data_IF_383819938732
#
_entry.id   IF_383819938732
#
_cell.length_a   1.000
_cell.length_b   1.000
_cell.length_c   1.000
_cell.angle_alpha   90.00
_cell.angle_beta   90.00
_cell.angle_gamma   90.00
#
_symmetry.space_group_name_H-M   'P 1'
#
loop_
_entity.id
_entity.type
_entity.pdbx_description
1 polymer ?
#
# COMPACT_ATOMS: atom_id res chain seq x y z
N UNK A 1 -78.05 2.78 31.15
CA UNK A 1 -78.21 4.58 31.16
C UNK A 1 -77.44 5.22 30.75
N UNK A 2 -77.56 6.13 29.44
CA UNK A 2 -76.41 7.05 29.45
C UNK A 2 -76.37 7.89 29.82
N UNK A 3 -75.26 8.67 30.31
CA UNK A 3 -74.67 10.15 30.71
C UNK A 3 -75.07 11.63 31.18
N UNK A 4 -74.53 12.09 32.20
CA UNK A 4 -74.38 13.63 31.78
C UNK A 4 -73.00 13.50 32.19
N UNK A 5 -72.28 14.41 32.74
CA UNK A 5 -71.57 15.88 31.90
C UNK A 5 -70.10 16.02 31.40
N UNK A 6 -70.47 17.02 30.19
CA UNK A 6 -69.29 17.71 29.85
C UNK A 6 -68.20 18.10 30.68
N UNK A 7 -67.18 17.83 30.74
CA UNK A 7 -65.88 18.86 29.87
C UNK A 7 -65.82 20.17 30.63
N UNK A 8 -64.39 20.29 31.00
CA UNK A 8 -63.32 21.68 30.37
C UNK A 8 -62.21 21.25 30.98
N UNK A 9 -61.42 20.99 30.51
CA UNK A 9 -60.33 22.09 29.45
C UNK A 9 -59.07 22.35 30.45
N UNK A 10 -57.98 21.35 29.83
CA UNK A 10 -56.61 21.88 30.27
C UNK A 10 -55.79 21.38 29.13
N UNK A 11 -55.45 22.72 28.72
CA UNK A 11 -54.05 22.92 27.34
C UNK A 11 -52.89 22.98 28.83
N UNK A 12 -52.11 21.73 29.11
CA UNK A 12 -50.51 22.21 29.36
C UNK A 12 -50.07 21.06 28.65
N UNK A 13 -49.08 21.22 27.98
CA UNK A 13 -48.45 20.53 26.83
C UNK A 13 -47.63 19.53 27.56
N UNK A 14 -47.94 18.32 28.10
CA UNK A 14 -47.00 17.16 28.20
C UNK A 14 -45.91 17.16 27.55
N UNK A 15 -44.85 17.64 27.79
CA UNK A 15 -43.39 17.47 26.98
C UNK A 15 -43.20 15.65 27.11
N UNK A 16 -43.39 15.22 26.43
CA UNK A 16 -43.42 13.09 26.31
C UNK A 16 -41.96 13.23 25.64
N UNK A 17 -40.97 13.38 26.89
CA UNK A 17 -39.78 12.68 26.77
C UNK A 17 -40.00 11.19 26.10
N UNK A 18 -39.74 11.47 24.23
CA UNK A 18 -39.85 10.29 23.62
C UNK A 18 -38.36 9.94 23.72
N UNK A 19 -37.90 8.82 24.70
CA UNK A 19 -37.08 7.55 24.60
C UNK A 19 -37.21 7.53 23.07
N UNK A 20 -36.21 7.91 22.01
CA UNK A 20 -35.96 7.84 20.91
C UNK A 20 -34.87 7.01 21.44
N UNK A 21 -34.92 5.55 21.58
CA UNK A 21 -33.92 4.57 21.69
C UNK A 21 -33.38 4.44 20.39
N UNK A 22 -32.18 5.58 20.31
CA UNK A 22 -31.34 5.84 19.06
C UNK A 22 -30.56 4.30 19.68
N UNK A 23 -31.04 3.08 18.56
CA UNK A 23 -30.52 2.03 18.52
C UNK A 23 -29.10 2.57 17.58
N UNK A 24 -28.06 2.62 18.39
CA UNK A 24 -26.52 2.53 17.71
C UNK A 24 -26.60 0.96 17.47
N UNK A 25 -27.48 0.58 15.34
CA UNK A 25 -26.66 0.31 14.79
C UNK A 25 -25.07 0.41 14.85
N UNK A 26 -24.75 -0.81 15.69
CA UNK A 26 -23.14 -1.07 15.73
C UNK A 26 -22.52 -0.94 14.18
N UNK A 27 -22.20 0.20 14.06
CA UNK A 27 -21.58 0.29 12.38
C UNK A 27 -20.37 -0.31 12.90
N UNK A 28 -20.29 -1.37 12.05
CA UNK A 28 -18.80 -2.51 12.42
C UNK A 28 -17.92 -1.62 12.93
N UNK A 29 -17.25 -1.86 14.29
CA UNK A 29 -15.83 -1.81 14.34
C UNK A 29 -15.08 -0.79 13.14
N UNK A 30 -14.52 0.53 13.52
CA UNK A 30 -13.84 1.53 12.22
C UNK A 30 -12.56 0.78 12.03
N UNK A 31 -12.43 -0.53 11.63
CA UNK A 31 -11.41 -0.97 11.25
C UNK A 31 -10.36 -0.34 10.62
N UNK A 32 -9.59 0.84 11.41
CA UNK A 32 -8.41 1.13 11.48
C UNK A 32 -7.68 0.40 10.51
N UNK A 33 -7.94 -0.03 9.04
CA UNK A 33 -6.82 -1.00 8.73
C UNK A 33 -5.13 -0.14 8.03
N UNK A 34 -4.65 -0.58 9.03
CA UNK A 34 -3.76 -0.12 9.32
C UNK A 34 -2.73 -1.33 7.72
N UNK A 35 -2.21 -0.13 6.82
CA UNK A 35 -1.52 -0.87 6.01
C UNK A 35 -0.01 -1.17 6.40
N UNK A 36 1.03 -2.27 6.68
CA UNK A 36 2.12 -2.28 6.40
C UNK A 36 2.52 -1.96 5.12
N UNK A 37 3.52 -0.93 5.17
CA UNK A 37 4.58 -0.45 3.73
C UNK A 37 5.45 -1.19 4.37
N UNK A 38 5.96 -2.24 4.09
CA UNK A 38 7.43 -2.51 3.79
C UNK A 38 8.15 -2.35 2.90
N UNK A 39 9.12 -1.38 3.33
CA UNK A 39 10.01 -0.43 2.53
C UNK A 39 10.40 -1.25 1.12
N UNK A 40 10.74 -0.80 -0.17
CA UNK A 40 11.22 -2.04 -1.17
C UNK A 40 12.75 -2.09 -0.57
N UNK A 41 12.58 -3.46 -1.41
CA UNK A 41 13.93 -4.63 -0.72
C UNK A 41 14.48 -5.18 -2.20
N UNK A 42 16.00 -5.22 -2.08
CA UNK A 42 16.31 -6.74 -3.04
C UNK A 42 16.26 -7.72 -2.43
N UNK A 43 16.07 -9.08 -2.69
CA UNK A 43 16.72 -10.00 -2.94
C UNK A 43 17.64 -10.43 -4.37
N UNK A 44 18.37 -11.33 -3.54
CA UNK A 44 19.59 -12.15 -4.60
C UNK A 44 19.72 -13.66 -4.34
N UNK A 45 19.25 -14.30 -5.46
CA UNK A 45 19.34 -15.82 -5.75
C UNK A 45 19.63 -16.44 -7.03
N UNK A 46 20.58 -17.12 -7.19
CA UNK A 46 20.70 -18.24 -8.32
C UNK A 46 20.96 -17.41 -9.96
N UNK A 47 21.44 -16.10 -9.39
CA UNK A 47 22.20 -15.01 -10.31
C UNK A 47 20.97 -14.58 -10.72
N UNK A 48 20.06 -14.08 -10.03
CA UNK A 48 19.02 -13.21 -10.23
C UNK A 48 18.56 -12.42 -9.01
N UNK A 49 18.13 -10.82 -9.39
CA UNK A 49 18.27 -10.15 -8.92
C UNK A 49 16.56 -9.50 -9.24
N UNK A 50 16.08 -9.99 -7.39
CA UNK A 50 14.21 -9.52 -7.12
C UNK A 50 14.42 -8.29 -6.75
N UNK A 51 13.60 -7.15 -7.23
CA UNK A 51 13.39 -6.20 -6.75
C UNK A 51 11.66 -6.26 -6.22
N UNK A 52 11.54 -6.49 -4.92
CA UNK A 52 10.11 -6.38 -4.67
C UNK A 52 9.57 -4.73 -4.06
N UNK A 53 8.59 -4.47 -4.38
CA UNK A 53 6.96 -3.45 -3.37
C UNK A 53 6.42 -3.47 -3.84
N UNK A 54 5.72 -3.69 -1.95
CA UNK A 54 4.86 -4.00 -1.54
C UNK A 54 3.92 -3.41 -0.53
N UNK A 55 2.29 -2.96 -0.77
CA UNK A 55 2.07 -2.43 0.50
C UNK A 55 0.66 -3.85 0.88
N UNK A 56 0.81 -4.09 1.87
CA UNK A 56 0.15 -4.91 3.26
C UNK A 56 -1.19 -4.51 3.60
N UNK A 57 -2.29 -4.16 3.55
CA UNK A 57 -3.08 -3.66 4.57
C UNK A 57 -4.10 -5.00 5.50
N UNK A 58 -4.26 -4.74 6.65
CA UNK A 58 -4.80 -6.01 7.97
C UNK A 58 -6.15 -6.62 7.09
N UNK A 59 -6.73 -6.44 6.23
CA UNK A 59 -7.54 -7.26 5.31
C UNK A 59 -6.35 -8.44 4.58
N UNK A 60 -6.29 -9.95 4.48
CA UNK A 60 -5.83 -10.85 4.24
C UNK A 60 -5.48 -10.71 3.23
N UNK A 61 -6.41 -9.86 2.04
CA UNK A 61 -6.16 -10.28 0.89
C UNK A 61 -5.86 -9.05 0.10
N UNK A 62 -5.34 -8.54 0.71
CA UNK A 62 -5.20 -6.90 0.23
C UNK A 62 -3.52 -6.54 -0.16
N UNK A 63 -3.19 -7.46 -1.03
CA UNK A 63 -1.35 -7.12 -1.47
C UNK A 63 -1.95 -6.34 -2.50
N UNK A 64 -1.12 -5.11 -2.01
CA UNK A 64 -1.39 -3.89 -3.23
C UNK A 64 0.05 -3.68 -3.85
N UNK A 65 0.53 -4.51 -5.09
CA UNK A 65 1.67 -4.46 -6.07
C UNK A 65 1.61 -2.70 -6.20
N UNK A 66 3.11 -2.36 -5.99
CA UNK A 66 3.80 -1.22 -6.73
C UNK A 66 4.38 -0.97 -7.90
N UNK A 67 4.46 -0.05 -8.88
CA UNK A 67 5.81 -0.56 -9.39
C UNK A 67 7.20 -0.94 -9.16
N UNK A 68 7.45 -1.68 -9.61
CA UNK A 68 8.93 -2.17 -9.69
C UNK A 68 9.57 -1.50 -10.92
N UNK A 69 11.00 -0.74 -10.88
CA UNK A 69 11.87 -0.19 -11.82
C UNK A 69 13.14 -0.68 -11.18
N UNK A 70 13.69 -1.77 -11.64
CA UNK A 70 15.07 -2.08 -10.95
C UNK A 70 16.05 -1.06 -11.97
N UNK A 71 17.14 -0.37 -11.50
CA UNK A 71 17.98 0.17 -12.70
C UNK A 71 19.83 -0.52 -12.12
N UNK A 72 20.31 -0.17 -13.41
CA UNK A 72 21.96 -0.99 -12.95
C UNK A 72 22.41 0.12 -13.23
N UNK A 73 23.87 0.54 -12.35
CA UNK A 73 24.44 1.27 -13.20
C UNK A 73 26.00 1.23 -13.95
N UNK A 74 25.44 1.82 -14.97
CA UNK A 74 26.35 1.45 -15.99
C UNK A 74 27.71 1.99 -16.52
N UNK A 75 28.87 1.50 -16.82
CA UNK A 75 29.98 1.95 -17.16
C UNK A 75 29.12 2.75 -18.48
N UNK A 76 30.06 4.20 -18.94
CA UNK A 76 29.94 4.09 -20.11
C UNK A 76 30.64 3.46 -21.60
N UNK A 77 30.35 3.50 -22.89
CA UNK A 77 30.83 2.78 -23.74
C UNK A 77 32.04 3.03 -23.99
N UNK A 78 32.61 1.56 -23.92
CA UNK A 78 34.53 2.20 -24.46
C UNK A 78 34.91 3.37 -24.94
N UNK A 79 36.00 4.38 -24.64
CA UNK A 79 35.89 5.43 -26.10
C UNK A 79 34.81 6.18 -26.10
N UNK A 80 34.10 6.37 -24.95
CA UNK A 80 33.16 7.96 -25.14
C UNK A 80 33.52 8.35 -23.48
N UNK A 81 33.54 9.67 -23.52
CA UNK A 81 33.30 10.38 -22.64
C UNK A 81 32.87 10.54 -21.78
N UNK A 82 31.47 10.00 -21.91
CA UNK A 82 29.72 9.99 -21.18
C UNK A 82 29.94 9.72 -19.66
N UNK A 83 29.65 10.38 -19.13
CA UNK A 83 29.19 9.61 -17.45
C UNK A 83 29.05 8.42 -17.36
N UNK A 84 28.77 7.65 -16.09
CA UNK A 84 28.24 6.60 -15.85
C UNK A 84 26.71 6.74 -15.49
N UNK A 85 25.82 6.14 -15.79
CA UNK A 85 24.23 5.87 -15.87
C UNK A 85 23.76 5.02 -15.57
N UNK A 86 22.57 5.66 -15.11
CA UNK A 86 21.33 4.37 -14.74
C UNK A 86 20.85 4.02 -16.07
N UNK A 87 20.95 2.54 -15.84
CA UNK A 87 20.31 1.58 -17.16
C UNK A 87 18.42 0.81 -16.33
N UNK A 88 17.59 1.15 -16.86
CA UNK A 88 16.41 0.54 -16.60
C UNK A 88 16.78 -1.10 -17.15
N UNK A 89 16.69 -2.41 -16.38
CA UNK A 89 17.09 -3.76 -16.76
C UNK A 89 15.97 -4.74 -16.18
N UNK A 90 14.88 -4.27 -15.27
CA UNK A 90 13.83 -4.82 -15.03
C UNK A 90 12.77 -3.93 -14.52
N UNK A 91 11.61 -4.27 -14.64
CA UNK A 91 10.33 -3.32 -14.50
C UNK A 91 9.35 -4.20 -14.64
N UNK A 92 8.31 -4.07 -13.39
CA UNK A 92 6.71 -4.54 -13.28
C UNK A 92 6.30 -3.45 -12.79
N UNK A 93 4.47 -4.02 -12.92
CA UNK A 93 3.50 -3.20 -12.34
C UNK A 93 3.05 -4.00 -11.26
N UNK A 94 3.74 -5.23 -11.20
CA UNK A 94 3.16 -6.31 -10.27
C UNK A 94 3.79 -6.58 -8.81
N UNK A 95 4.35 -5.42 -8.47
CA UNK A 95 4.89 -5.32 -6.88
C UNK A 95 6.18 -6.03 -7.10
N UNK A 96 6.33 -6.89 -8.10
CA UNK A 96 8.04 -7.48 -8.55
C UNK A 96 8.77 -7.84 -9.64
N UNK A 97 9.96 -6.97 -9.78
CA UNK A 97 10.71 -7.24 -10.67
C UNK A 97 12.14 -8.00 -10.48
N UNK A 98 12.65 -8.82 -12.09
CA UNK A 98 13.59 -9.76 -11.97
C UNK A 98 14.03 -9.52 -12.87
N UNK A 99 15.54 -9.40 -12.65
CA UNK A 99 16.75 -9.46 -13.46
C UNK A 99 17.79 -10.34 -13.10
N UNK A 100 18.15 -11.07 -14.06
CA UNK A 100 18.77 -12.14 -13.88
C UNK A 100 20.09 -11.50 -14.62
N UNK A 101 21.31 -11.53 -13.60
CA UNK A 101 22.59 -10.95 -13.89
C UNK A 101 23.45 -11.44 -15.10
N UNK A 102 24.06 -10.44 -15.72
CA UNK A 102 24.48 -10.88 -17.34
C UNK A 102 25.77 -10.54 -16.91
N UNK A 103 26.73 -11.37 -17.10
CA UNK A 103 28.62 -11.32 -17.19
C UNK A 103 29.03 -11.29 -15.50
N UNK A 104 30.42 -11.04 -15.25
CA UNK A 104 31.71 -11.70 -14.47
C UNK A 104 31.26 -10.90 -13.71
N UNK A 105 31.24 -9.29 -13.67
CA UNK A 105 31.05 -8.34 -12.64
C UNK A 105 30.62 -8.10 -11.67
N UNK A 106 30.51 -7.37 -10.88
CA UNK A 106 29.79 -6.70 -9.68
C UNK A 106 29.10 -5.41 -10.42
N UNK A 107 27.74 -5.25 -10.07
CA UNK A 107 27.03 -3.97 -10.33
C UNK A 107 26.93 -3.38 -8.88
N UNK A 108 26.39 -2.24 -9.46
CA UNK A 108 25.28 -1.65 -8.19
C UNK A 108 23.57 -1.21 -8.76
N UNK A 109 22.94 -1.66 -7.86
CA UNK A 109 21.42 -1.25 -8.75
C UNK A 109 20.75 -1.00 -7.63
N UNK A 110 19.83 -0.27 -8.27
CA UNK A 110 18.50 0.39 -7.26
C UNK A 110 17.27 0.17 -7.59
N UNK A 111 16.30 0.58 -6.92
CA UNK A 111 15.15 0.29 -7.29
C UNK A 111 14.86 1.74 -7.09
N UNK A 112 14.32 2.04 -8.50
CA UNK A 112 13.97 3.52 -8.65
C UNK A 112 13.08 4.17 -8.37
N UNK A 113 13.15 5.32 -6.96
CA UNK A 113 11.95 6.09 -6.86
C UNK A 113 11.82 5.69 -5.14
N UNK A 114 12.89 4.41 -4.72
CA UNK A 114 12.72 4.08 -3.23
C UNK A 114 14.46 4.07 -2.72
N UNK A 115 14.45 4.59 -1.88
CA UNK A 115 16.00 4.67 -1.34
C UNK A 115 17.26 3.47 -1.19
N UNK A 116 16.46 2.60 -1.70
CA UNK A 116 17.22 1.15 -2.09
C UNK A 116 17.73 1.23 -3.13
N UNK A 117 19.50 0.56 -2.96
CA UNK A 117 20.24 0.33 -3.42
C UNK A 117 21.27 -0.68 -2.99
N UNK A 118 21.93 -1.13 -3.68
CA UNK A 118 23.03 -2.49 -3.28
C UNK A 118 24.21 -2.88 -4.47
N UNK A 119 24.88 -3.22 -4.34
CA UNK A 119 26.14 -4.23 -5.09
C UNK A 119 26.10 -5.37 -4.97
N UNK A 120 25.84 -5.98 -5.86
CA UNK A 120 25.44 -7.21 -6.61
C UNK A 120 26.41 -8.16 -7.37
N UNK A 121 26.97 -9.21 -7.33
CA UNK A 121 28.23 -9.80 -8.09
C UNK A 121 27.32 -10.78 -9.05
N UNK A 122 27.12 -10.34 -10.10
CA UNK A 122 26.76 -10.84 -11.03
C UNK A 122 28.10 -12.73 -11.34
N UNK A 123 27.22 -13.79 -11.13
CA UNK A 123 28.41 -14.89 -11.25
C UNK A 123 27.86 -15.77 -11.94
#
# INVERSE_FOLDING_TARGET
MIRHMRRVGAAGAVVVSVMVGTQVVAQGAASASGCHRPGAYFEFYDNTLVGQHWQYCYDPDSEIPWPVIVERYDPPPLGTHLPWTWVIVAQSQSGTAKYTCRGTGPYTFRIRGTGVSGFYACS
#
